data_IF_845159402921
#
_entry.id   IF_845159402921
#
_cell.length_a   1.000
_cell.length_b   1.000
_cell.length_c   1.000
_cell.angle_alpha   90.00
_cell.angle_beta   90.00
_cell.angle_gamma   90.00
#
_symmetry.space_group_name_H-M   'P 1'
#
loop_
_entity.id
_entity.type
_entity.pdbx_description
1 polymer ?
#
# COMPACT_ATOMS: atom_id res chain seq x y z
N UNK A 1 -62.81 -4.93 66.18
CA UNK A 1 -63.54 -4.01 65.46
C UNK A 1 -63.70 -3.85 64.07
N UNK A 2 -64.17 -3.15 63.12
CA UNK A 2 -63.70 -3.75 62.14
C UNK A 2 -63.67 -1.80 61.52
N UNK A 3 -62.49 -1.36 60.49
CA UNK A 3 -62.79 -0.36 59.80
C UNK A 3 -62.47 -0.69 58.17
N UNK A 4 -63.09 -0.64 57.19
CA UNK A 4 -64.11 0.47 56.72
C UNK A 4 -62.57 2.13 56.49
N UNK A 5 -62.15 2.02 55.34
CA UNK A 5 -61.84 2.92 54.90
C UNK A 5 -60.98 2.93 53.36
N UNK A 6 -61.65 3.48 52.30
CA UNK A 6 -60.82 3.57 51.12
C UNK A 6 -60.85 2.12 50.05
N UNK A 7 -61.79 1.52 49.64
CA UNK A 7 -61.66 1.24 48.34
C UNK A 7 -62.50 2.36 47.37
N UNK A 8 -61.87 2.38 46.06
CA UNK A 8 -62.78 3.69 44.89
C UNK A 8 -61.80 4.47 45.08
N UNK A 9 -60.51 4.55 44.36
CA UNK A 9 -59.99 5.57 43.37
C UNK A 9 -58.59 4.99 42.96
N UNK A 10 -58.54 4.64 41.41
CA UNK A 10 -58.95 5.74 40.75
C UNK A 10 -58.06 6.27 39.45
N UNK A 11 -57.77 5.30 38.58
CA UNK A 11 -57.48 5.43 37.39
C UNK A 11 -56.81 6.42 36.86
N UNK A 12 -55.42 6.94 36.82
CA UNK A 12 -54.56 7.63 36.13
C UNK A 12 -53.04 7.30 36.38
N UNK A 13 -51.98 7.28 35.43
CA UNK A 13 -50.85 7.48 35.71
C UNK A 13 -49.91 5.99 35.12
N UNK A 14 -50.12 5.96 33.80
CA UNK A 14 -49.06 4.51 33.28
C UNK A 14 -48.09 5.36 33.08
N UNK A 15 -47.29 5.62 34.18
CA UNK A 15 -45.34 5.97 33.57
C UNK A 15 -44.84 5.02 33.28
N UNK A 16 -45.24 4.45 31.82
CA UNK A 16 -44.30 3.86 30.92
C UNK A 16 -42.46 4.15 30.82
N UNK A 17 -42.09 3.60 32.37
CA UNK A 17 -40.25 3.41 32.00
C UNK A 17 -40.09 2.53 30.65
N UNK A 18 -39.92 2.74 29.55
CA UNK A 18 -39.89 2.03 28.93
C UNK A 18 -37.54 1.76 28.59
N UNK A 19 -37.37 0.94 30.01
CA UNK A 19 -36.20 0.78 29.53
C UNK A 19 -36.05 -0.25 28.38
N UNK A 20 -35.22 -0.08 27.67
CA UNK A 20 -35.00 -0.72 26.31
C UNK A 20 -33.65 -1.53 27.04
N UNK A 21 -34.04 -2.60 27.97
CA UNK A 21 -32.72 -3.43 28.03
C UNK A 21 -32.66 -4.37 27.05
N UNK A 22 -31.41 -3.54 26.00
CA UNK A 22 -30.94 -4.52 25.43
C UNK A 22 -30.40 -5.48 25.73
N UNK A 23 -30.29 -6.83 26.03
CA UNK A 23 -29.77 -8.32 26.96
C UNK A 23 -29.07 -8.73 25.88
N UNK A 24 -27.49 -7.64 26.04
CA UNK A 24 -26.69 -7.92 24.98
C UNK A 24 -26.01 -9.26 25.29
N UNK A 25 -26.08 -10.44 24.07
CA UNK A 25 -25.83 -11.66 24.31
C UNK A 25 -24.00 -11.95 24.55
N UNK A 26 -23.92 -11.48 25.42
CA UNK A 26 -21.91 -11.13 25.47
C UNK A 26 -21.28 -12.89 25.46
N UNK A 27 -22.08 -13.99 26.39
CA UNK A 27 -21.70 -15.25 25.92
C UNK A 27 -21.17 -15.78 25.09
N UNK A 28 -21.86 -15.62 23.94
CA UNK A 28 -21.76 -15.74 22.56
C UNK A 28 -20.51 -15.39 21.96
N UNK A 29 -19.90 -13.91 21.99
CA UNK A 29 -18.64 -12.93 21.96
C UNK A 29 -17.35 -13.94 22.45
N UNK A 30 -17.40 -13.78 23.81
CA UNK A 30 -16.98 -14.63 24.73
C UNK A 30 -16.23 -16.22 23.84
N UNK A 31 -17.10 -16.68 23.54
CA UNK A 31 -17.09 -18.47 23.16
C UNK A 31 -16.85 -18.08 22.19
N UNK A 32 -16.46 -17.23 21.35
CA UNK A 32 -16.02 -17.23 20.12
C UNK A 32 -14.67 -16.41 19.79
N UNK A 33 -14.69 -15.52 20.68
CA UNK A 33 -12.86 -15.06 21.19
C UNK A 33 -12.09 -16.74 21.64
N UNK A 34 -12.44 -17.29 23.12
CA UNK A 34 -12.10 -18.51 22.95
C UNK A 34 -11.84 -19.38 21.47
N UNK A 35 -12.88 -19.65 21.09
CA UNK A 35 -12.40 -20.80 19.86
C UNK A 35 -11.38 -20.15 18.74
N UNK A 36 -11.39 -18.76 18.39
CA UNK A 36 -10.43 -17.78 17.59
C UNK A 36 -9.16 -17.51 18.55
N UNK A 37 -8.66 -17.53 19.19
CA UNK A 37 -7.90 -17.09 20.57
C UNK A 37 -6.40 -16.83 19.33
N UNK A 38 -6.05 -18.66 19.26
CA UNK A 38 -5.09 -19.14 18.22
C UNK A 38 -4.77 -18.55 17.15
N UNK A 39 -6.22 -18.29 16.40
CA UNK A 39 -6.11 -18.06 14.78
C UNK A 39 -5.39 -16.61 14.12
N UNK A 40 -4.83 -17.06 12.92
CA UNK A 40 -4.09 -15.04 12.46
C UNK A 40 -5.33 -14.10 12.74
N UNK A 41 -4.54 -13.56 12.89
CA UNK A 41 -5.25 -11.99 13.11
C UNK A 41 -5.30 -10.99 12.15
N UNK A 42 -5.69 -10.32 11.36
CA UNK A 42 -5.70 -9.58 9.75
C UNK A 42 -6.56 -8.53 10.48
N UNK A 43 -5.62 -7.10 9.98
CA UNK A 43 -6.68 -6.26 10.01
C UNK A 43 -6.33 -5.27 8.38
N UNK A 44 -7.89 -4.15 8.95
CA UNK A 44 -8.08 -4.52 7.03
C UNK A 44 -6.14 -3.47 6.39
N UNK A 45 -5.75 -2.58 7.18
CA UNK A 45 -4.22 -2.10 7.35
C UNK A 45 -3.14 -2.60 6.89
N UNK A 46 -3.55 -3.65 6.90
CA UNK A 46 -2.40 -4.49 6.46
C UNK A 46 -2.07 -4.88 4.99
N UNK A 47 -3.40 -4.58 4.70
CA UNK A 47 -3.54 -4.54 3.17
C UNK A 47 -3.25 -3.32 2.25
N UNK A 48 -3.64 -2.37 3.13
CA UNK A 48 -3.99 -0.64 2.48
C UNK A 48 -2.91 -0.26 1.59
N UNK A 49 -2.88 0.29 0.73
CA UNK A 49 -2.07 0.95 -0.69
C UNK A 49 -2.09 2.40 0.39
N UNK A 50 -2.77 2.68 0.41
CA UNK A 50 -2.16 4.01 1.36
C UNK A 50 -0.78 3.67 2.72
N UNK A 51 -0.75 2.98 2.94
CA UNK A 51 0.06 2.54 4.81
C UNK A 51 1.18 2.43 3.63
N UNK A 52 2.22 3.21 4.87
CA UNK A 52 4.22 2.86 4.49
C UNK A 52 3.99 1.04 4.78
N UNK A 53 4.97 0.89 3.81
CA UNK A 53 5.34 -1.12 3.64
C UNK A 53 6.36 -1.43 4.92
N UNK A 54 6.59 -2.20 5.30
CA UNK A 54 7.30 -2.31 6.60
C UNK A 54 7.21 -2.08 8.01
N UNK A 55 6.43 -0.70 7.61
CA UNK A 55 6.69 -0.47 9.59
C UNK A 55 5.35 -0.55 10.11
N UNK A 56 4.81 -1.26 10.83
CA UNK A 56 3.89 -1.80 10.77
C UNK A 56 2.59 -2.09 10.32
N UNK A 57 2.44 -1.61 9.23
CA UNK A 57 1.22 -0.70 8.57
C UNK A 57 1.36 -2.13 7.41
N UNK A 58 1.63 -1.81 6.60
CA UNK A 58 1.43 -2.37 5.13
C UNK A 58 2.05 -3.77 5.00
N UNK A 59 1.80 -4.95 5.06
CA UNK A 59 2.55 -5.98 5.34
C UNK A 59 2.63 -6.18 4.13
N UNK A 60 2.22 -5.85 2.70
CA UNK A 60 2.27 -6.83 1.53
C UNK A 60 2.87 -5.47 0.13
N UNK A 61 2.91 -6.26 -0.55
CA UNK A 61 4.14 -5.48 -1.75
C UNK A 61 2.90 -4.81 -2.81
N UNK A 62 3.13 -3.05 -2.97
CA UNK A 62 1.51 -2.36 -3.53
C UNK A 62 1.61 -3.14 -4.65
N UNK A 63 1.74 -4.40 -5.76
CA UNK A 63 1.05 -5.63 -6.27
C UNK A 63 0.10 -5.97 -5.60
N UNK A 64 -0.48 -6.36 -4.66
CA UNK A 64 -1.00 -7.25 -3.76
C UNK A 64 -1.74 -5.99 -2.98
N UNK A 65 -1.63 -4.86 -2.39
CA UNK A 65 -2.21 -4.17 -1.22
C UNK A 65 -3.69 -3.71 -2.63
N UNK A 66 -4.51 -2.97 -1.37
CA UNK A 66 -5.81 -2.29 -1.62
C UNK A 66 -5.84 -1.18 -1.34
N UNK A 67 -6.70 -0.08 -2.30
CA UNK A 67 -6.96 1.25 -1.94
C UNK A 67 -8.04 0.84 -1.12
N UNK A 68 -8.22 1.43 0.09
CA UNK A 68 -9.42 1.73 1.42
C UNK A 68 -9.70 -0.18 1.60
N UNK A 69 -9.03 -0.62 1.90
CA UNK A 69 -9.55 -2.66 2.35
C UNK A 69 -10.86 -2.43 3.53
N UNK A 70 -11.56 -3.06 3.26
CA UNK A 70 -12.77 -3.76 4.06
C UNK A 70 -12.80 -4.82 5.22
N UNK A 71 -12.83 -4.93 6.32
CA UNK A 71 -12.47 -5.98 6.81
C UNK A 71 -13.84 -7.50 6.43
N UNK A 72 -14.96 -6.53 6.03
CA UNK A 72 -15.67 -7.68 5.16
C UNK A 72 -15.99 -7.91 4.31
N UNK A 73 -15.14 -7.64 2.82
CA UNK A 73 -14.65 -7.83 1.68
C UNK A 73 -13.32 -9.20 2.38
N UNK A 74 -12.22 -8.87 3.25
CA UNK A 74 -11.54 -9.97 3.29
C UNK A 74 -11.95 -10.93 4.04
N UNK A 75 -12.53 -11.05 4.68
CA UNK A 75 -13.51 -12.40 5.52
C UNK A 75 -13.90 -12.80 4.12
N UNK A 76 -14.83 -12.44 3.41
CA UNK A 76 -15.62 -12.99 2.25
C UNK A 76 -14.24 -13.39 1.44
N UNK A 77 -13.03 -12.98 0.78
CA UNK A 77 -12.42 -13.95 0.42
C UNK A 77 -11.96 -14.74 1.15
N UNK A 78 -11.47 -15.02 2.39
CA UNK A 78 -11.25 -15.82 3.33
C UNK A 78 -12.12 -17.29 3.04
N UNK A 79 -13.28 -17.13 3.14
CA UNK A 79 -14.56 -17.91 2.90
C UNK A 79 -14.55 -18.41 1.32
N UNK A 80 -14.65 -17.69 0.73
CA UNK A 80 -14.11 -18.46 -0.99
C UNK A 80 -13.14 -18.93 -1.16
N UNK A 81 -11.87 -18.93 0.01
CA UNK A 81 -10.35 -19.78 -0.64
C UNK A 81 -11.03 -20.66 0.70
N UNK A 82 -11.79 -21.04 0.98
CA UNK A 82 -12.19 -22.30 2.05
C UNK A 82 -11.50 -22.25 3.10
N UNK A 83 -11.43 -21.36 3.34
CA UNK A 83 -10.43 -20.76 5.03
C UNK A 83 -11.63 -20.62 6.33
N UNK A 84 -11.59 -21.48 7.60
CA UNK A 84 -12.18 -21.10 8.44
C UNK A 84 -11.93 -19.35 8.74
N UNK A 85 -12.63 -18.84 8.72
CA UNK A 85 -12.78 -17.22 9.21
C UNK A 85 -13.81 -16.66 10.18
N UNK A 86 -13.52 -15.49 10.86
CA UNK A 86 -14.67 -15.13 11.90
C UNK A 86 -14.01 -13.49 11.58
N UNK A 87 -15.40 -12.60 11.48
CA UNK A 87 -15.44 -11.15 11.43
C UNK A 87 -15.61 -10.31 12.66
N UNK A 88 -14.62 -10.04 13.61
CA UNK A 88 -14.64 -9.20 14.51
C UNK A 88 -15.09 -7.46 14.22
N UNK A 89 -16.62 -7.04 14.10
CA UNK A 89 -16.51 -6.03 13.30
C UNK A 89 -16.34 -4.76 14.20
N UNK A 90 -16.65 -4.93 15.06
CA UNK A 90 -16.48 -4.32 16.63
C UNK A 90 -14.72 -3.98 16.94
N UNK A 91 -13.74 -4.85 16.48
CA UNK A 91 -12.25 -4.30 16.63
C UNK A 91 -11.57 -3.81 15.63
N UNK A 92 -10.82 -2.87 16.27
CA UNK A 92 -9.75 -1.90 15.21
C UNK A 92 -8.81 -2.07 15.35
N UNK A 93 -7.56 -1.67 14.55
CA UNK A 93 -6.37 -1.46 14.59
C UNK A 93 -5.91 -0.38 15.23
N UNK A 94 -4.72 -0.37 16.49
CA UNK A 94 -4.60 0.75 16.82
C UNK A 94 -3.88 1.81 16.63
N UNK A 95 -3.09 1.91 15.59
CA UNK A 95 -2.65 2.83 14.18
C UNK A 95 -3.24 3.14 13.31
N UNK A 96 -5.38 2.62 13.54
CA UNK A 96 -5.81 3.06 12.39
C UNK A 96 -7.15 2.98 13.11
N UNK A 97 -7.52 3.76 14.00
CA UNK A 97 -8.28 4.33 14.23
C UNK A 97 -10.20 3.70 13.47
N UNK A 98 -9.88 4.76 12.35
CA UNK A 98 -10.69 5.15 11.39
C UNK A 98 -11.34 3.56 10.43
N UNK A 99 -10.67 2.64 10.58
CA UNK A 99 -11.05 1.30 9.60
C UNK A 99 -11.45 0.49 10.19
N UNK A 100 -12.45 0.20 10.86
CA UNK A 100 -12.47 -0.55 12.32
C UNK A 100 -13.15 -2.17 11.16
N UNK A 101 -12.83 -3.59 11.99
CA UNK A 101 -13.11 -4.91 11.43
C UNK A 101 -11.66 -5.71 11.72
N UNK A 102 -11.73 -6.58 12.28
CA UNK A 102 -10.84 -7.37 12.25
C UNK A 102 -11.35 -9.08 11.86
N UNK A 103 -10.56 -9.84 11.26
CA UNK A 103 -10.85 -11.40 10.40
C UNK A 103 -9.67 -11.52 11.55
N UNK A 104 -10.26 -12.72 11.90
CA UNK A 104 -9.17 -13.75 12.66
C UNK A 104 -9.70 -15.08 11.17
N UNK A 105 -8.52 -15.94 11.30
CA UNK A 105 -8.40 -16.83 10.28
C UNK A 105 -7.66 -18.01 10.58
N UNK A 106 -8.12 -19.19 10.35
CA UNK A 106 -7.23 -20.45 10.95
C UNK A 106 -6.38 -21.04 9.25
N UNK A 107 -5.21 -20.72 9.14
CA UNK A 107 -4.50 -21.06 8.43
C UNK A 107 -3.94 -22.31 8.42
N UNK A 108 -3.07 -22.99 9.41
CA UNK A 108 -3.27 -24.12 10.06
C UNK A 108 -4.30 -24.59 11.07
N UNK A 109 -4.38 -26.16 10.79
CA UNK A 109 -5.44 -27.07 11.70
C UNK A 109 -3.88 -28.54 12.03
N UNK A 110 -3.84 -28.42 13.34
CA UNK A 110 -3.07 -29.87 13.88
C UNK A 110 -1.65 -29.36 13.29
N UNK A 111 -0.82 -28.44 12.73
CA UNK A 111 0.46 -28.15 11.99
C UNK A 111 0.58 -28.01 10.78
N UNK A 112 -0.29 -28.59 9.98
CA UNK A 112 -0.80 -28.89 8.48
C UNK A 112 -1.41 -27.70 7.95
N UNK A 113 -1.26 -27.06 7.32
CA UNK A 113 -1.65 -26.18 6.21
C UNK A 113 -3.26 -26.55 5.84
N UNK A 114 -4.59 -25.64 6.15
CA UNK A 114 -5.79 -26.28 5.64
C UNK A 114 -5.71 -26.05 3.99
N UNK A 115 -5.18 -24.64 3.68
CA UNK A 115 -4.79 -25.42 2.00
C UNK A 115 -3.66 -24.85 1.51
N UNK A 116 -3.16 -26.42 0.95
CA UNK A 116 -1.84 -26.44 0.87
C UNK A 116 -1.04 -25.07 -0.12
N UNK A 117 -2.09 -24.52 -0.72
CA UNK A 117 -1.39 -23.02 -1.33
C UNK A 117 -1.16 -21.75 -0.91
N UNK A 118 -1.68 -22.39 0.72
CA UNK A 118 -1.55 -20.80 1.52
C UNK A 118 -1.26 -21.66 3.36
N UNK A 119 0.31 -21.52 2.70
CA UNK A 119 1.73 -22.02 3.96
C UNK A 119 1.52 -21.19 5.00
N UNK A 120 1.63 -20.14 5.04
CA UNK A 120 2.08 -18.90 5.82
C UNK A 120 0.97 -17.63 5.63
N UNK A 121 0.73 -17.04 6.72
CA UNK A 121 -0.05 -15.26 6.76
C UNK A 121 0.29 -14.23 5.20
N UNK A 122 1.81 -14.63 5.08
CA UNK A 122 2.53 -13.48 3.70
C UNK A 122 1.40 -13.98 2.41
N UNK A 123 1.71 -15.41 2.27
CA UNK A 123 0.73 -15.71 1.15
C UNK A 123 -0.55 -15.53 1.10
N UNK A 124 -0.86 -15.85 1.85
CA UNK A 124 -2.96 -15.13 2.79
C UNK A 124 -3.22 -14.04 2.10
N UNK A 125 -2.44 -13.24 2.69
CA UNK A 125 -2.54 -11.32 2.65
C UNK A 125 -2.00 -11.00 1.37
N UNK A 126 -1.07 -11.59 0.40
CA UNK A 126 -0.93 -11.75 -1.00
C UNK A 126 -2.11 -12.28 -2.19
N UNK A 127 -2.73 -13.15 -1.59
CA UNK A 127 -3.78 -13.79 -2.10
C UNK A 127 -5.04 -13.00 -2.21
N UNK A 128 -5.65 -12.67 -0.97
CA UNK A 128 -6.66 -12.10 -0.54
C UNK A 128 -6.63 -10.32 -1.39
N UNK A 129 -4.90 -10.42 -1.60
CA UNK A 129 -4.99 -8.96 -2.48
C UNK A 129 -5.07 -8.98 -4.13
N UNK A 130 -4.66 -10.15 -4.53
CA UNK A 130 -5.30 -10.69 -6.60
C UNK A 130 -6.65 -10.88 -5.62
N UNK A 131 -7.00 -11.48 -5.01
CA UNK A 131 -8.92 -11.64 -5.17
C UNK A 131 -9.45 -10.42 -4.91
N UNK A 132 -9.13 -9.62 -4.61
CA UNK A 132 -9.97 -8.19 -4.08
C UNK A 132 -9.55 -7.56 -4.91
N UNK A 133 -8.82 -6.86 -5.80
CA UNK A 133 -8.45 -6.18 -6.75
C UNK A 133 -9.31 -6.37 -7.66
N UNK A 134 -10.00 -6.87 -8.61
CA UNK A 134 -10.79 -6.42 -9.72
C UNK A 134 -11.82 -6.02 -9.18
N UNK A 135 -12.58 -6.32 -7.54
CA UNK A 135 -13.58 -5.96 -6.55
C UNK A 135 -14.02 -4.82 -6.10
N UNK A 136 -12.00 -4.03 -6.11
CA UNK A 136 -11.96 -2.62 -5.23
C UNK A 136 -12.14 -2.06 -6.89
N UNK A 137 -11.62 -2.11 -7.75
CA UNK A 137 -11.96 -1.74 -9.18
C UNK A 137 -13.11 -1.25 -9.74
N UNK A 138 -13.83 -2.15 -9.95
CA UNK A 138 -15.31 -2.33 -9.75
C UNK A 138 -16.04 -1.14 -8.96
N UNK A 139 -15.82 -1.49 -7.60
CA UNK A 139 -16.35 -0.37 -6.44
C UNK A 139 -16.00 1.00 -6.28
N UNK A 140 -14.69 1.01 -6.96
CA UNK A 140 -14.15 2.40 -6.72
C UNK A 140 -14.03 2.89 -8.14
N UNK A 141 -14.68 2.25 -9.21
CA UNK A 141 -14.84 2.89 -10.84
C UNK A 141 -13.97 3.47 -11.62
N UNK A 142 -12.87 2.61 -11.11
CA UNK A 142 -11.16 3.06 -11.71
C UNK A 142 -11.56 2.04 -12.55
N UNK A 143 -10.50 3.01 -13.85
CA UNK A 143 -10.40 2.64 -15.12
C UNK A 143 -9.75 0.98 -15.14
N UNK A 144 -9.87 0.31 -16.20
CA UNK A 144 -9.10 -1.45 -16.33
C UNK A 144 -7.96 -0.83 -15.96
N UNK A 145 -6.84 -1.63 -15.04
CA UNK A 145 -5.47 -1.51 -15.78
C UNK A 145 -5.17 -2.14 -16.80
N UNK A 146 -5.02 -1.42 -18.47
CA UNK A 146 -5.01 -2.51 -19.17
C UNK A 146 -3.44 -2.95 -19.42
N UNK A 147 -2.64 -3.81 -19.67
CA UNK A 147 -1.32 -4.08 -18.93
C UNK A 147 -0.70 -3.80 -20.80
N UNK A 148 -1.45 -2.74 -21.56
CA UNK A 148 -0.45 -2.03 -22.84
C UNK A 148 0.48 -0.90 -22.31
N UNK A 149 0.44 -0.75 -21.16
CA UNK A 149 1.26 0.97 -20.78
C UNK A 149 3.52 -0.07 -21.12
N UNK A 150 2.99 -1.50 -21.34
CA UNK A 150 4.68 -2.31 -21.35
C UNK A 150 4.53 -2.24 -23.10
N UNK A 151 3.92 -2.18 -23.83
CA UNK A 151 4.65 -1.93 -25.24
C UNK A 151 4.84 -0.67 -25.69
N UNK A 152 4.74 0.40 -24.95
CA UNK A 152 5.30 1.72 -25.76
C UNK A 152 7.42 1.51 -25.07
N UNK A 153 7.20 0.60 -24.68
CA UNK A 153 8.81 0.46 -24.24
C UNK A 153 10.24 -0.20 -25.02
N UNK A 154 9.27 -0.61 -26.47
CA UNK A 154 9.23 -1.83 -26.93
C UNK A 154 11.04 -1.20 -28.15
N UNK A 155 10.15 -0.11 -28.67
CA UNK A 155 10.95 0.71 -29.35
C UNK A 155 11.93 1.64 -28.84
N UNK A 156 13.53 0.93 -29.10
CA UNK A 156 14.72 1.31 -28.30
C UNK A 156 15.06 2.61 -28.06
N UNK A 157 14.61 4.13 -28.17
CA UNK A 157 14.85 5.31 -27.54
C UNK A 157 14.79 5.43 -25.82
N UNK A 158 15.54 6.20 -25.56
CA UNK A 158 15.52 7.12 -24.12
C UNK A 158 14.08 7.72 -24.53
N UNK A 159 13.57 7.23 -23.31
CA UNK A 159 11.76 8.25 -22.98
C UNK A 159 11.40 9.05 -22.35
N UNK A 160 12.49 10.06 -22.94
CA UNK A 160 12.19 11.44 -22.24
C UNK A 160 10.86 12.13 -22.47
N UNK A 161 9.62 12.16 -21.75
CA UNK A 161 8.38 12.82 -22.29
C UNK A 161 8.60 14.37 -23.08
N UNK A 162 7.89 15.03 -23.98
CA UNK A 162 7.90 15.89 -24.46
C UNK A 162 8.28 17.17 -23.40
N UNK A 163 9.33 17.90 -23.68
CA UNK A 163 10.03 19.20 -23.02
C UNK A 163 8.55 19.80 -22.12
N UNK A 164 7.76 20.04 -22.83
CA UNK A 164 6.32 21.22 -22.82
C UNK A 164 5.38 20.72 -21.55
N UNK A 165 5.37 18.93 -21.39
CA UNK A 165 4.99 18.16 -20.62
C UNK A 165 5.76 17.71 -19.15
N UNK A 166 7.34 17.94 -19.28
CA UNK A 166 8.24 17.96 -17.80
C UNK A 166 8.32 18.79 -17.00
N UNK A 167 8.08 20.42 -18.11
CA UNK A 167 8.31 21.43 -16.71
C UNK A 167 6.96 22.01 -16.31
N UNK A 168 6.57 22.50 -14.91
CA UNK A 168 5.25 22.60 -14.79
C UNK A 168 4.94 24.14 -15.35
N UNK A 169 3.58 24.50 -15.52
CA UNK A 169 2.85 25.40 -16.68
C UNK A 169 3.35 26.92 -16.18
N UNK A 170 3.62 27.22 -15.06
CA UNK A 170 4.14 28.37 -15.08
C UNK A 170 5.73 29.07 -14.44
N UNK A 171 6.61 27.72 -15.42
CA UNK A 171 8.03 27.93 -16.10
C UNK A 171 8.47 28.78 -16.77
N UNK A 172 9.29 29.52 -16.56
CA UNK A 172 9.42 30.83 -17.55
C UNK A 172 10.45 30.13 -19.09
N UNK A 173 10.48 29.02 -19.67
CA UNK A 173 10.76 28.66 -20.76
C UNK A 173 9.14 28.63 -21.41
N UNK A 174 8.27 28.11 -20.64
CA UNK A 174 6.96 28.03 -21.54
C UNK A 174 5.96 29.45 -21.38
N UNK A 175 6.39 30.61 -20.15
CA UNK A 175 5.52 31.95 -20.11
C UNK A 175 6.08 32.87 -20.47
N UNK A 176 7.72 32.88 -21.16
CA UNK A 176 8.30 33.79 -21.78
C UNK A 176 8.79 33.23 -23.31
N UNK A 177 7.97 32.40 -23.77
CA UNK A 177 7.92 31.94 -25.47
C UNK A 177 9.40 31.53 -25.86
N UNK A 178 10.45 31.11 -24.69
CA UNK A 178 11.72 30.68 -25.03
C UNK A 178 11.71 29.15 -25.80
N UNK A 179 10.90 28.53 -25.06
CA UNK A 179 10.38 27.08 -25.82
C UNK A 179 9.89 26.87 -27.21
N UNK A 180 9.21 28.17 -27.74
CA UNK A 180 8.64 27.92 -29.12
C UNK A 180 9.85 28.64 -29.87
N UNK A 181 10.86 29.32 -29.51
CA UNK A 181 11.95 30.20 -30.66
C UNK A 181 12.56 28.77 -30.76
N UNK A 182 13.42 27.97 -29.51
CA UNK A 182 13.94 26.81 -29.86
C UNK A 182 13.35 25.38 -31.23
N UNK A 183 11.80 25.47 -30.20
CA UNK A 183 11.18 24.75 -31.44
C UNK A 183 11.55 25.50 -33.28
N UNK A 184 10.73 26.28 -33.35
CA UNK A 184 11.19 27.47 -34.30
C UNK A 184 12.61 27.67 -35.10
N UNK A 185 13.48 27.22 -34.30
CA UNK A 185 15.40 27.24 -34.78
C UNK A 185 15.35 25.89 -35.24
N UNK A 186 14.59 24.78 -34.55
CA UNK A 186 14.75 23.15 -34.99
C UNK A 186 14.35 22.96 -36.58
N UNK A 187 12.82 23.56 -36.87
CA UNK A 187 12.19 23.64 -38.10
C UNK A 187 12.99 24.29 -39.42
N UNK A 188 13.94 25.66 -38.74
CA UNK A 188 14.40 26.01 -39.79
C UNK A 188 15.60 25.60 -40.17
N UNK A 189 16.12 24.51 -39.51
CA UNK A 189 17.51 24.36 -40.11
C UNK A 189 17.42 23.09 -40.83
N UNK A 190 16.14 22.67 -41.39
CA UNK A 190 16.29 21.24 -41.77
C UNK A 190 16.36 20.73 -43.82
N UNK A 191 16.89 22.06 -43.93
CA UNK A 191 17.24 22.54 -45.46
C UNK A 191 18.77 22.92 -46.15
N UNK A 192 19.15 22.19 -47.17
CA UNK A 192 19.99 22.63 -48.08
C UNK A 192 21.48 22.85 -47.78
N UNK A 193 22.09 21.37 -48.16
CA UNK A 193 23.41 21.05 -48.90
C UNK A 193 24.67 21.58 -48.76
N UNK A 194 25.67 21.25 -48.60
CA UNK A 194 27.38 21.56 -48.66
C UNK A 194 27.64 21.97 -50.32
N UNK A 195 28.73 22.36 -50.58
CA UNK A 195 30.01 22.16 -50.60
C UNK A 195 31.23 22.77 -50.18
N UNK A 196 32.46 22.51 -50.76
CA UNK A 196 33.67 22.82 -50.31
C UNK A 196 33.75 24.30 -50.37
N UNK A 197 34.94 24.74 -49.23
CA UNK A 197 36.12 25.88 -49.84
C UNK A 197 36.88 25.97 -48.20
N UNK A 198 38.20 25.30 -48.31
CA UNK A 198 39.21 26.20 -47.26
C UNK A 198 40.15 27.05 -47.80
N UNK A 199 40.07 28.50 -47.59
CA UNK A 199 41.28 28.66 -46.95
C UNK A 199 41.66 29.76 -45.61
N UNK A 200 42.35 29.00 -44.52
CA UNK A 200 43.48 29.39 -44.03
C UNK A 200 43.11 30.92 -43.01
N UNK A 201 44.20 30.67 -41.80
CA UNK A 201 44.04 31.92 -40.72
C UNK A 201 43.39 32.11 -39.82
N UNK A 202 43.02 32.36 -38.57
CA UNK A 202 44.46 32.52 -37.68
C UNK A 202 43.81 31.82 -36.43
N UNK A 203 45.30 31.96 -35.74
CA UNK A 203 45.44 31.31 -34.60
C UNK A 203 45.05 31.98 -33.12
N UNK A 204 44.37 31.43 -31.92
CA UNK A 204 45.50 30.66 -30.94
C UNK A 204 45.36 29.55 -29.96
N UNK A 205 46.55 28.89 -30.11
CA UNK A 205 46.85 28.03 -28.75
C UNK A 205 46.07 27.67 -28.41
N UNK A 206 46.20 26.05 -28.55
CA UNK A 206 46.13 24.50 -27.19
C UNK A 206 47.42 24.97 -26.41
N UNK A 207 47.35 24.01 -25.38
CA UNK A 207 48.38 23.42 -24.64
C UNK A 207 48.91 23.69 -23.19
N UNK A 208 49.72 22.46 -22.94
CA UNK A 208 48.89 22.13 -21.60
C UNK A 208 49.99 21.97 -20.20
N UNK A 209 49.36 20.82 -19.15
CA UNK A 209 49.61 19.79 -18.49
C UNK A 209 50.54 20.14 -16.97
N UNK A 210 50.12 19.86 -16.35
CA UNK A 210 50.98 18.80 -15.52
C UNK A 210 50.53 18.65 -14.04
N UNK A 211 49.80 17.08 -14.05
CA UNK A 211 50.20 16.28 -13.00
C UNK A 211 51.65 16.37 -12.39
N UNK A 212 51.92 15.65 -11.32
CA UNK A 212 51.30 14.89 -10.34
C UNK A 212 51.67 14.38 -8.76
N UNK A 213 50.80 13.54 -8.36
CA UNK A 213 51.35 12.61 -7.15
C UNK A 213 51.21 13.11 -5.63
N UNK A 214 50.38 12.20 -4.75
CA UNK A 214 50.26 11.54 -3.95
C UNK A 214 49.15 10.83 -3.20
N UNK A 215 48.60 9.55 -3.73
CA UNK A 215 48.76 8.42 -2.85
C UNK A 215 49.34 8.39 -1.73
N UNK A 216 48.13 7.25 -0.75
CA UNK A 216 48.35 6.29 0.16
C UNK A 216 47.23 5.91 0.45
N UNK A 217 47.18 4.17 0.19
CA UNK A 217 46.70 3.36 0.70
C UNK A 217 47.99 2.12 0.83
N UNK A 218 47.73 1.38 1.04
CA UNK A 218 46.79 0.30 2.38
C UNK A 218 47.12 0.77 3.56
N UNK A 219 47.21 -0.11 5.07
CA UNK A 219 47.19 -1.64 4.93
C UNK A 219 46.89 -2.45 6.24
N UNK A 220 46.26 -3.02 6.70
CA UNK A 220 45.42 -3.06 8.37
C UNK A 220 46.34 -4.16 9.11
N UNK A 221 46.01 -4.14 10.55
CA UNK A 221 45.90 -4.90 11.97
C UNK A 221 44.66 -6.06 11.94
N UNK A 222 44.46 -6.87 12.34
CA UNK A 222 45.02 -8.02 13.00
C UNK A 222 44.74 -8.79 14.07
N UNK A 223 43.56 -8.94 14.68
CA UNK A 223 43.70 -10.28 15.36
C UNK A 223 43.76 -9.93 17.17
N UNK A 224 42.59 -10.54 18.18
CA UNK A 224 43.40 -11.37 18.72
C UNK A 224 41.74 -12.47 19.12
N UNK A 225 42.59 -13.49 18.93
CA UNK A 225 41.35 -14.52 19.31
C UNK A 225 41.57 -15.20 20.85
N UNK A 226 40.60 -15.42 21.07
CA UNK A 226 40.18 -16.47 22.61
C UNK A 226 39.25 -17.64 22.38
N UNK A 227 39.94 -19.06 21.99
CA UNK A 227 39.44 -20.31 22.39
C UNK A 227 39.52 -21.02 23.22
N UNK A 228 38.78 -21.41 24.41
CA UNK A 228 38.82 -22.65 25.45
C UNK A 228 37.35 -22.48 25.68
N UNK A 229 36.78 -23.89 25.28
CA UNK A 229 37.34 -25.37 25.56
C UNK A 229 37.00 -25.68 27.04
N UNK A 230 35.94 -26.40 27.21
CA UNK A 230 35.99 -27.90 27.33
C UNK A 230 35.84 -28.26 29.18
N UNK A 231 34.74 -28.30 29.66
CA UNK A 231 35.01 -29.50 30.66
C UNK A 231 33.20 -30.20 30.36
#
# INVERSE_FOLDING_TARGET
MAGLSSMLAGMMGAGMTGGSDQQTSHGGKDADRARTKHWETIYPRYLDAKAPCKTGARRVALKYSLRWPLAQLIHHACTQMGLPSHLEIDKVHPADWQNPGRVKVMIKRNGKSINGSIKNKYALLCKIGTFLRPLESARLKLPAVTETTTTAAAAGGPLEPPIGLRLPYNSPAVSHGFLAMAESETDASSSLTTPDHDPSSSSLKTKPSQEPKKSIKPNPAQKKNKKKHKK
#
